data_IF_765387820125
#
_entry.id   IF_765387820125
#
_cell.length_a   1.000
_cell.length_b   1.000
_cell.length_c   1.000
_cell.angle_alpha   90.00
_cell.angle_beta   90.00
_cell.angle_gamma   90.00
#
_symmetry.space_group_name_H-M   'P 1'
#
loop_
_entity.id
_entity.type
_entity.pdbx_description
1 polymer ?
#
# COMPACT_ATOMS: atom_id res chain seq x y z
N UNK A 1 18.68 1.41 -8.90
CA UNK A 1 16.82 1.46 -9.97
C UNK A 1 16.84 2.82 -9.76
N UNK A 2 16.63 3.44 -11.31
CA UNK A 2 16.42 4.67 -11.22
C UNK A 2 15.29 4.93 -10.61
N UNK A 3 15.04 6.45 -9.58
CA UNK A 3 14.21 6.61 -8.81
C UNK A 3 13.08 7.37 -9.68
N UNK A 4 13.72 7.54 -11.10
CA UNK A 4 12.52 8.35 -11.96
C UNK A 4 11.45 7.24 -12.28
N UNK A 5 11.57 6.28 -11.88
CA UNK A 5 10.53 4.96 -12.46
C UNK A 5 9.67 4.80 -11.25
N UNK A 6 8.37 5.74 -11.02
CA UNK A 6 7.22 5.58 -10.20
C UNK A 6 6.95 4.56 -9.88
N UNK A 7 6.38 3.76 -10.73
CA UNK A 7 5.92 2.10 -10.12
C UNK A 7 7.11 1.41 -10.43
N UNK A 8 8.31 1.66 -9.88
CA UNK A 8 9.19 0.75 -9.11
C UNK A 8 9.44 1.14 -7.47
N UNK A 9 8.69 1.83 -7.32
CA UNK A 9 8.77 2.26 -5.79
C UNK A 9 7.95 1.16 -4.40
N UNK A 10 7.62 0.36 -5.28
CA UNK A 10 6.75 -0.72 -4.55
C UNK A 10 7.89 -1.25 -4.30
N UNK A 11 9.18 -1.58 -5.33
CA UNK A 11 10.11 -3.01 -5.51
C UNK A 11 11.26 -2.16 -4.37
N UNK A 12 11.45 -1.03 -4.91
CA UNK A 12 12.73 -0.22 -4.33
C UNK A 12 12.52 0.27 -2.32
N UNK A 13 11.35 0.40 -2.18
CA UNK A 13 10.84 0.15 -0.88
C UNK A 13 11.03 -1.08 0.09
N UNK A 14 10.21 -2.23 -0.83
CA UNK A 14 10.46 -3.63 -0.02
C UNK A 14 12.32 -4.08 -0.36
N UNK A 15 12.58 -3.96 -1.12
CA UNK A 15 14.31 -4.02 -1.20
C UNK A 15 14.82 -3.04 -0.73
N UNK A 16 14.81 -1.93 -0.34
CA UNK A 16 15.33 -1.22 0.70
C UNK A 16 15.35 -1.23 2.21
N UNK A 17 14.08 -1.85 2.47
CA UNK A 17 13.23 -2.04 4.17
C UNK A 17 14.26 -3.57 4.81
N UNK A 18 14.47 -4.31 3.49
CA UNK A 18 14.80 -5.68 3.29
C UNK A 18 13.40 -6.31 3.75
N UNK A 19 12.29 -6.00 3.04
CA UNK A 19 11.57 -6.86 3.50
C UNK A 19 10.89 -7.93 2.31
N UNK A 20 11.32 -7.35 0.99
CA UNK A 20 11.44 -7.60 -0.44
C UNK A 20 12.72 -8.66 -0.52
N UNK A 21 12.31 -10.11 -1.54
CA UNK A 21 13.03 -11.24 -1.51
C UNK A 21 13.04 -11.65 -3.08
N UNK A 22 14.17 -11.09 -3.64
CA UNK A 22 13.88 -11.03 -5.81
C UNK A 22 13.99 -12.67 -5.77
N UNK A 23 12.72 -12.94 -6.53
CA UNK A 23 13.25 -14.19 -6.96
C UNK A 23 13.27 -14.56 -8.51
N UNK A 24 13.38 -13.63 -9.30
CA UNK A 24 13.93 -13.96 -10.72
C UNK A 24 14.05 -11.89 -11.07
N UNK A 25 15.44 -11.98 -11.98
CA UNK A 25 15.56 -10.48 -12.37
C UNK A 25 16.33 -10.67 -13.47
N UNK A 26 16.45 -9.97 -14.14
CA UNK A 26 16.89 -9.75 -15.54
C UNK A 26 17.10 -8.10 -15.72
N UNK A 27 17.80 -7.49 -16.89
CA UNK A 27 17.96 -6.12 -17.71
C UNK A 27 16.65 -5.17 -17.65
N UNK A 28 15.50 -6.22 -17.88
CA UNK A 28 14.01 -5.67 -17.97
C UNK A 28 13.29 -5.64 -17.18
N UNK A 29 13.52 -6.47 -16.32
CA UNK A 29 12.37 -6.82 -15.06
C UNK A 29 12.61 -7.11 -13.88
N UNK A 30 11.48 -7.45 -12.93
CA UNK A 30 11.74 -8.11 -11.61
C UNK A 30 10.44 -8.86 -11.03
N UNK A 31 10.75 -9.97 -10.45
CA UNK A 31 10.03 -10.44 -9.92
C UNK A 31 10.12 -10.54 -7.98
N UNK A 32 9.48 -10.42 -6.77
CA UNK A 32 9.96 -10.44 -6.20
C UNK A 32 8.19 -10.71 -5.18
N UNK A 33 8.93 -10.90 -4.10
CA UNK A 33 8.11 -11.48 -2.83
C UNK A 33 8.79 -10.52 -1.78
N UNK A 34 7.48 -10.12 -1.41
CA UNK A 34 7.57 -9.30 0.01
C UNK A 34 7.56 -10.23 1.25
N UNK A 35 7.81 -10.25 2.40
CA UNK A 35 7.61 -10.72 3.85
C UNK A 35 5.66 -11.13 4.32
N UNK A 36 4.95 -9.87 3.53
CA UNK A 36 3.81 -9.79 3.78
C UNK A 36 3.04 -10.59 2.87
N UNK A 37 3.82 -11.55 1.98
CA UNK A 37 3.33 -12.60 0.88
C UNK A 37 2.43 -11.90 -0.36
N UNK A 38 2.74 -10.78 -0.52
CA UNK A 38 2.51 -9.69 -2.15
C UNK A 38 3.68 -10.12 -2.63
N UNK A 39 2.93 -10.74 -3.80
CA UNK A 39 4.39 -10.47 -5.44
C UNK A 39 4.25 -9.43 -5.91
N UNK A 40 5.24 -9.13 -6.23
CA UNK A 40 5.45 -7.63 -6.94
C UNK A 40 6.56 -8.22 -8.96
N UNK A 41 5.76 -8.26 -9.69
CA UNK A 41 5.88 -8.32 -10.83
C UNK A 41 5.81 -7.22 -11.97
N UNK A 42 7.06 -7.35 -12.78
CA UNK A 42 7.52 -6.13 -13.59
C UNK A 42 8.37 -7.04 -14.62
N UNK A 43 7.88 -7.20 -15.97
CA UNK A 43 8.87 -8.00 -16.98
C UNK A 43 7.85 -7.46 -18.41
N UNK A 44 8.04 -6.41 -18.93
CA UNK A 44 7.80 -6.30 -20.90
C UNK A 44 7.70 -7.74 -21.18
N UNK A 45 8.28 -8.71 -21.24
CA UNK A 45 8.70 -9.51 -22.00
C UNK A 45 7.93 -10.54 -22.30
N UNK A 46 6.98 -11.38 -22.98
CA UNK A 46 5.74 -11.83 -22.34
C UNK A 46 6.73 -13.29 -22.08
N UNK A 47 7.58 -14.20 -23.08
CA UNK A 47 7.74 -15.17 -22.92
C UNK A 47 8.90 -15.08 -21.31
N UNK A 48 9.69 -14.43 -21.25
CA UNK A 48 10.23 -14.31 -20.42
C UNK A 48 9.47 -14.37 -18.33
N UNK A 49 8.32 -13.38 -19.02
CA UNK A 49 6.88 -13.20 -17.77
C UNK A 49 6.45 -14.90 -18.04
N UNK A 50 5.79 -15.34 -18.48
CA UNK A 50 5.44 -16.80 -18.86
C UNK A 50 6.14 -17.65 -17.76
N UNK A 51 7.43 -17.62 -18.08
CA UNK A 51 8.89 -18.56 -17.59
C UNK A 51 8.57 -17.78 -16.41
N UNK A 52 8.76 -16.79 -16.10
CA UNK A 52 9.14 -16.72 -14.45
C UNK A 52 7.72 -16.95 -13.61
N UNK A 53 6.41 -17.06 -13.96
CA UNK A 53 5.55 -16.87 -13.39
C UNK A 53 4.84 -18.63 -13.44
N UNK A 54 5.46 -19.22 -14.49
CA UNK A 54 5.28 -20.68 -14.44
C UNK A 54 6.09 -21.96 -13.73
N UNK A 55 7.43 -21.35 -13.50
CA UNK A 55 8.01 -21.84 -12.43
C UNK A 55 7.36 -21.54 -10.31
N UNK A 56 6.24 -21.00 -10.58
CA UNK A 56 5.53 -20.75 -9.01
C UNK A 56 4.47 -21.31 -9.06
N UNK A 57 4.33 -21.59 -7.62
CA UNK A 57 3.26 -22.61 -7.27
C UNK A 57 1.92 -21.30 -7.27
N UNK A 58 0.56 -21.70 -8.17
CA UNK A 58 -0.33 -20.68 -8.01
C UNK A 58 -0.74 -20.51 -6.53
N UNK A 59 -0.63 -21.83 -5.85
CA UNK A 59 -1.34 -22.08 -4.53
C UNK A 59 -0.75 -21.43 -3.49
N UNK A 60 0.67 -20.53 -3.78
CA UNK A 60 1.32 -19.45 -2.85
C UNK A 60 1.05 -18.33 -2.92
N UNK A 61 0.22 -17.88 -4.29
CA UNK A 61 0.39 -16.77 -4.95
C UNK A 61 -1.31 -16.58 -4.50
N UNK A 62 -1.41 -15.36 -3.23
CA UNK A 62 -2.56 -15.21 -2.81
C UNK A 62 -2.47 -13.72 -3.28
N UNK A 63 -2.06 -12.88 -3.68
CA UNK A 63 -2.05 -11.82 -4.22
C UNK A 63 -0.83 -11.18 -5.08
N UNK A 64 -0.38 -10.65 -6.24
CA UNK A 64 0.64 -10.07 -6.91
C UNK A 64 0.17 -8.54 -7.70
N UNK A 65 0.88 -7.63 -7.44
CA UNK A 65 0.87 -6.14 -8.12
C UNK A 65 1.60 -6.78 -9.39
N UNK A 66 0.88 -5.88 -10.21
CA UNK A 66 1.62 -6.17 -11.76
C UNK A 66 1.48 -5.12 -12.75
N UNK A 67 2.85 -4.34 -12.88
CA UNK A 67 3.14 -3.74 -13.71
C UNK A 67 3.40 -4.13 -15.16
N UNK A 68 2.09 -3.14 -16.10
CA UNK A 68 2.24 -3.46 -17.75
C UNK A 68 1.18 -4.75 -18.08
N UNK A 69 0.89 -4.26 -19.44
CA UNK A 69 -0.20 -4.73 -19.86
C UNK A 69 0.32 -6.33 -20.07
N UNK A 70 1.26 -6.32 -20.85
CA UNK A 70 2.02 -7.58 -21.02
C UNK A 70 1.52 -8.53 -19.73
N UNK A 71 2.41 -8.17 -18.51
CA UNK A 71 2.46 -9.03 -17.72
C UNK A 71 1.15 -9.31 -16.91
N UNK A 72 0.46 -8.18 -16.90
CA UNK A 72 -1.32 -8.66 -16.37
C UNK A 72 -1.47 -10.12 -16.85
N UNK A 73 -1.59 -9.77 -18.74
CA UNK A 73 -2.19 -10.74 -19.42
C UNK A 73 -1.73 -12.05 -18.63
N UNK A 74 -0.32 -12.08 -18.82
CA UNK A 74 0.30 -13.39 -18.72
C UNK A 74 -0.17 -13.96 -17.29
N UNK A 75 0.16 -13.18 -15.88
CA UNK A 75 -0.54 -13.64 -14.78
C UNK A 75 -2.03 -13.69 -14.47
N UNK A 76 -2.83 -13.16 -15.25
CA UNK A 76 -4.28 -13.51 -15.59
C UNK A 76 -5.02 -15.21 -16.17
N UNK A 77 -3.38 -15.89 -17.07
CA UNK A 77 -3.82 -16.60 -18.08
C UNK A 77 -3.31 -17.74 -17.04
N UNK A 78 -1.94 -17.09 -16.34
CA UNK A 78 -1.26 -18.75 -15.53
C UNK A 78 -1.35 -18.70 -13.75
N UNK A 79 -1.79 -17.62 -13.22
CA UNK A 79 -2.40 -17.63 -11.88
C UNK A 79 -3.68 -17.67 -10.94
N UNK A 80 -4.74 -17.52 -12.45
CA UNK A 80 -6.18 -18.13 -12.27
C UNK A 80 -6.65 -17.59 -10.89
N UNK A 81 -6.80 -15.75 -11.30
CA UNK A 81 -6.94 -15.09 -10.83
C UNK A 81 -8.58 -14.75 -10.25
N UNK A 82 -8.74 -14.71 -9.75
CA UNK A 82 -10.12 -14.64 -9.02
C UNK A 82 -10.82 -12.89 -9.15
N UNK A 83 -9.84 -11.78 -8.32
CA UNK A 83 -10.41 -10.55 -9.07
C UNK A 83 -9.22 -10.19 -9.81
N UNK A 84 -9.26 -9.14 -10.82
CA UNK A 84 -8.39 -7.77 -10.82
C UNK A 84 -8.86 -6.89 -10.67
N UNK A 85 -7.75 -5.81 -9.81
CA UNK A 85 -8.04 -4.32 -9.90
C UNK A 85 -7.60 -3.11 -10.52
N UNK A 86 -7.23 -2.36 -10.76
CA UNK A 86 -6.89 -1.15 -11.40
C UNK A 86 -6.58 -0.18 -10.53
N UNK A 87 -5.61 0.32 -9.77
CA UNK A 87 -4.76 1.31 -9.21
C UNK A 87 -3.95 2.41 -9.83
N UNK A 88 -4.30 3.15 -9.77
CA UNK A 88 -2.79 4.46 -10.08
C UNK A 88 -2.40 4.24 -9.18
N UNK A 89 -0.77 4.51 -9.16
CA UNK A 89 0.03 4.70 -8.13
C UNK A 89 0.35 6.23 -7.89
N UNK A 90 -0.02 6.72 -6.76
CA UNK A 90 0.65 7.83 -6.48
C UNK A 90 1.52 7.92 -5.54
N UNK A 91 2.75 9.07 -5.12
CA UNK A 91 3.63 9.27 -4.91
C UNK A 91 4.09 10.61 -4.21
N UNK A 92 5.10 10.91 -3.37
CA UNK A 92 5.73 11.47 -2.72
C UNK A 92 6.66 12.07 -2.98
N UNK A 93 7.15 12.86 -4.07
CA UNK A 93 8.35 13.05 -5.34
C UNK A 93 9.47 14.20 -4.47
N UNK A 94 8.67 14.58 -3.67
CA UNK A 94 9.52 15.98 -3.03
C UNK A 94 10.55 15.65 -1.97
N UNK A 95 11.58 15.73 -1.84
CA UNK A 95 12.73 15.20 -1.20
C UNK A 95 12.28 15.68 0.72
N UNK A 96 12.01 16.83 0.48
CA UNK A 96 11.28 17.50 1.96
C UNK A 96 9.53 16.70 2.79
N UNK A 97 10.43 17.66 3.91
CA UNK A 97 8.50 16.34 4.14
C UNK A 97 7.51 17.63 4.25
N UNK A 98 6.44 16.76 3.82
CA UNK A 98 5.12 17.81 3.97
C UNK A 98 4.96 18.76 4.83
N UNK A 99 4.78 20.16 4.68
CA UNK A 99 4.46 21.13 5.89
C UNK A 99 2.67 20.50 6.16
N UNK A 100 2.35 20.07 7.92
CA UNK A 100 1.13 19.45 8.38
C UNK A 100 0.74 20.30 9.02
N UNK A 101 -0.20 20.78 9.34
CA UNK A 101 -0.93 21.61 10.49
C UNK A 101 -1.08 20.47 11.67
N UNK A 102 -0.71 20.80 12.51
CA UNK A 102 -0.61 20.38 13.84
C UNK A 102 -1.93 20.71 15.14
N UNK A 103 -3.15 20.13 13.89
CA UNK A 103 -4.73 20.54 14.73
C UNK A 103 -5.18 18.75 15.36
N UNK A 104 -4.58 17.64 14.94
CA UNK A 104 -5.03 16.47 14.88
C UNK A 104 -3.21 15.63 15.93
N UNK A 105 -3.72 15.04 17.07
CA UNK A 105 -3.04 13.96 17.90
C UNK A 105 -3.29 12.96 17.07
N UNK A 106 -2.17 11.61 16.99
CA UNK A 106 -2.04 10.92 16.33
C UNK A 106 -1.67 9.52 17.42
N UNK A 107 -2.24 8.91 17.58
CA UNK A 107 -1.72 7.50 18.42
C UNK A 107 -2.00 6.51 18.02
N UNK A 108 -0.95 5.24 18.21
CA UNK A 108 -1.07 4.43 17.92
C UNK A 108 -2.15 3.44 18.09
N UNK A 109 -2.99 2.43 16.85
CA UNK A 109 -3.73 1.87 17.32
C UNK A 109 -3.63 0.69 18.17
N UNK A 110 -4.36 0.67 19.38
CA UNK A 110 -4.63 -0.73 20.21
C UNK A 110 -5.46 -1.62 19.53
N UNK A 111 -5.63 -2.84 20.80
CA UNK A 111 -6.52 -3.57 20.53
C UNK A 111 -8.10 -3.09 21.16
N UNK A 112 -8.03 -2.58 21.60
CA UNK A 112 -9.51 -1.55 22.08
C UNK A 112 -9.44 -0.77 21.17
N UNK A 113 -8.91 -0.34 19.95
CA UNK A 113 -9.36 0.22 18.88
C UNK A 113 -10.18 -0.54 17.50
N UNK A 114 -10.00 -2.12 17.85
CA UNK A 114 -9.77 -3.21 16.57
C UNK A 114 -11.59 -3.22 16.39
N UNK A 115 -12.42 -3.05 17.07
CA UNK A 115 -13.98 -2.93 16.64
C UNK A 115 -14.54 -1.62 15.92
N UNK A 116 -14.10 -0.56 16.60
CA UNK A 116 -14.33 1.00 15.72
C UNK A 116 -13.95 1.01 15.10
N UNK A 117 -12.37 -0.19 14.13
CA UNK A 117 -11.84 0.41 13.05
C UNK A 117 -12.74 -0.74 12.37
N UNK A 118 -12.79 -2.01 12.42
CA UNK A 118 -13.48 -3.26 11.63
C UNK A 118 -15.03 -2.62 11.10
N UNK A 119 -15.53 -2.31 12.08
CA UNK A 119 -16.96 -1.19 11.81
C UNK A 119 -16.73 -0.19 10.30
N UNK A 120 -15.89 0.00 10.03
CA UNK A 120 -15.33 1.57 9.39
C UNK A 120 -14.97 1.15 8.22
N UNK A 121 -14.45 0.00 8.21
CA UNK A 121 -13.27 -0.13 6.99
C UNK A 121 -13.55 -2.13 6.80
N UNK A 122 -13.98 -2.21 5.43
CA UNK A 122 -14.51 -3.34 4.65
C UNK A 122 -13.58 -3.97 3.92
N UNK A 123 -12.03 -3.80 3.60
CA UNK A 123 -11.16 -4.19 2.77
C UNK A 123 -10.92 -4.97 3.47
N UNK A 124 -10.47 -5.05 4.72
CA UNK A 124 -10.22 -6.36 5.75
C UNK A 124 -10.59 -6.88 6.38
N UNK A 125 -10.29 -8.44 6.86
CA UNK A 125 -11.34 -8.66 7.41
C UNK A 125 -10.80 -8.70 9.53
N UNK A 126 -11.22 -9.01 10.27
CA UNK A 126 -10.71 -8.95 11.49
C UNK A 126 -9.07 -9.82 12.20
N UNK A 127 -9.20 -10.85 11.53
CA UNK A 127 -7.82 -11.54 11.43
C UNK A 127 -6.74 -10.48 11.00
N UNK A 128 -6.94 -9.96 9.94
CA UNK A 128 -6.01 -8.86 9.01
C UNK A 128 -5.88 -7.61 9.79
N UNK A 129 -7.02 -6.94 10.28
CA UNK A 129 -6.80 -5.64 11.12
C UNK A 129 -5.81 -6.12 12.25
N UNK A 130 -6.00 -6.82 13.17
CA UNK A 130 -5.32 -7.77 14.10
C UNK A 130 -4.36 -7.98 14.23
N UNK A 131 -3.59 -8.36 12.94
CA UNK A 131 -2.18 -8.31 12.38
C UNK A 131 -1.79 -6.57 12.32
N UNK A 132 -2.51 -5.90 11.57
CA UNK A 132 -2.19 -4.68 10.85
C UNK A 132 -1.92 -3.92 12.32
N UNK A 133 -2.80 -3.98 13.77
CA UNK A 133 -2.74 -3.35 14.79
C UNK A 133 -1.18 -3.91 15.61
N UNK A 134 -1.19 -5.13 15.83
CA UNK A 134 -0.60 -5.62 16.34
C UNK A 134 1.42 -5.06 15.77
N UNK A 135 0.96 -4.94 14.56
CA UNK A 135 2.41 -4.25 13.61
C UNK A 135 2.32 -3.23 13.71
N UNK A 136 2.06 -2.22 14.23
CA UNK A 136 1.52 -0.57 14.28
C UNK A 136 1.52 -0.36 13.36
N UNK A 137 0.71 -0.73 12.19
CA UNK A 137 0.45 0.40 10.88
C UNK A 137 -0.68 1.31 10.84
N UNK A 138 -1.38 0.69 11.65
CA UNK A 138 -2.58 2.16 11.77
C UNK A 138 -2.48 3.04 13.16
N UNK A 139 -2.93 4.25 12.72
CA UNK A 139 -2.99 5.43 13.59
C UNK A 139 -4.53 5.67 13.54
N UNK A 140 -4.64 6.51 14.83
CA UNK A 140 -5.59 6.77 15.21
C UNK A 140 -5.53 8.45 15.73
N UNK A 141 -6.07 9.23 14.65
CA UNK A 141 -6.33 10.67 14.66
C UNK A 141 -7.52 11.17 15.81
N UNK A 142 -7.11 12.03 16.33
CA UNK A 142 -8.10 12.67 17.62
C UNK A 142 -7.97 14.58 17.51
N UNK A 143 -9.20 15.15 17.43
CA UNK A 143 -8.90 16.10 18.22
C UNK A 143 -9.59 16.43 18.79
N UNK A 144 -8.81 16.67 20.05
CA UNK A 144 -9.01 17.17 21.84
C UNK A 144 -9.18 15.61 22.01
N UNK A 145 -10.54 14.68 22.71
CA UNK A 145 -10.48 13.88 23.15
C UNK A 145 -11.40 12.86 22.16
N UNK A 146 -11.86 13.40 20.76
CA UNK A 146 -12.55 12.64 19.86
C UNK A 146 -11.82 12.26 18.67
N UNK A 147 -12.13 10.88 18.44
CA UNK A 147 -11.46 10.01 17.54
C UNK A 147 -12.04 11.11 15.89
N UNK A 148 -11.40 11.30 15.32
CA UNK A 148 -11.44 11.77 13.82
C UNK A 148 -11.74 10.81 12.72
N UNK A 149 -11.12 9.96 12.85
CA UNK A 149 -10.48 8.68 11.98
C UNK A 149 -9.32 8.13 12.32
N UNK A 150 -8.89 7.34 11.39
CA UNK A 150 -7.59 6.42 11.09
C UNK A 150 -7.14 6.86 9.84
N UNK A 151 -5.33 6.29 9.82
CA UNK A 151 -4.74 6.09 8.18
C UNK A 151 -3.84 5.19 8.84
N UNK A 152 -3.29 4.58 8.10
CA UNK A 152 -2.26 3.55 7.93
C UNK A 152 -1.57 3.05 6.72
N UNK A 153 -0.81 2.23 6.67
CA UNK A 153 -0.40 1.70 5.65
C UNK A 153 -0.48 0.01 5.45
N UNK A 154 -0.43 -0.44 4.25
CA UNK A 154 -0.80 -2.00 3.95
C UNK A 154 1.08 -2.51 4.88
N UNK A 155 0.95 -3.87 4.86
CA UNK A 155 2.41 -4.36 4.42
C UNK A 155 3.29 -4.29 3.97
N UNK A 156 3.02 -4.43 2.48
CA UNK A 156 3.55 -4.24 1.55
C UNK A 156 4.63 -2.96 0.90
N UNK A 157 3.84 -2.33 1.93
CA UNK A 157 4.03 -0.32 2.40
C UNK A 157 2.87 0.87 1.56
N UNK A 158 2.58 -0.03 0.99
CA UNK A 158 1.98 1.45 0.55
C UNK A 158 0.82 2.30 1.22
N UNK A 159 0.49 3.28 1.04
CA UNK A 159 -0.32 4.14 2.43
C UNK A 159 -2.01 3.45 1.95
N UNK A 160 -2.52 3.53 2.90
CA UNK A 160 -3.66 2.91 2.53
C UNK A 160 -4.64 3.15 4.10
N UNK A 161 -5.76 2.28 4.09
CA UNK A 161 -6.71 2.47 5.90
C UNK A 161 -6.91 3.95 6.10
N UNK A 162 -7.42 4.88 4.91
CA UNK A 162 -7.80 6.28 5.58
C UNK A 162 -8.91 6.43 5.63
N UNK A 163 -10.09 6.46 6.74
CA UNK A 163 -11.15 7.21 7.14
C UNK A 163 -11.23 8.22 8.42
N UNK A 164 -12.45 9.03 7.63
CA UNK A 164 -12.36 10.25 8.12
C UNK A 164 -14.21 9.89 8.71
N UNK A 165 -14.41 10.13 10.32
CA UNK A 165 -15.63 9.99 10.66
C UNK A 165 -16.83 10.86 9.98
N UNK A 166 -18.09 10.84 10.15
CA UNK A 166 -18.92 11.14 8.76
C UNK A 166 -18.96 13.30 9.45
N UNK A 167 -18.67 13.26 11.03
CA UNK A 167 -19.22 14.22 11.10
C UNK A 167 -17.78 15.65 11.19
N UNK A 168 -16.95 14.72 10.51
CA UNK A 168 -15.75 15.30 10.45
C UNK A 168 -15.07 15.74 9.33
N UNK A 169 -15.89 15.28 8.17
CA UNK A 169 -15.57 14.98 6.58
C UNK A 169 -15.38 16.70 6.15
N UNK A 170 -14.56 16.48 4.68
CA UNK A 170 -14.56 18.05 4.30
C UNK A 170 -14.41 19.01 5.51
N UNK A 171 -13.60 18.89 6.50
CA UNK A 171 -12.73 19.99 6.91
C UNK A 171 -10.84 19.84 6.52
N UNK A 172 -11.04 19.15 5.70
CA UNK A 172 -9.14 18.98 5.82
C UNK A 172 -8.45 17.89 6.39
N UNK A 173 -9.12 17.12 7.28
CA UNK A 173 -8.77 16.08 8.16
C UNK A 173 -7.84 15.25 7.34
N UNK A 174 -8.64 14.50 6.31
CA UNK A 174 -7.92 13.48 5.49
C UNK A 174 -6.82 14.06 4.75
N UNK A 175 -6.14 15.36 4.40
CA UNK A 175 -4.75 15.30 4.26
C UNK A 175 -3.41 15.68 4.90
N UNK A 176 -4.36 16.11 6.43
CA UNK A 176 -3.37 16.28 7.48
C UNK A 176 -3.21 15.02 7.86
N UNK A 177 -3.99 13.93 8.04
CA UNK A 177 -4.03 12.47 8.12
C UNK A 177 -2.86 11.61 7.22
N UNK A 178 -3.33 12.24 5.63
CA UNK A 178 -1.96 11.48 4.81
C UNK A 178 -0.89 12.45 4.90
N UNK A 179 -0.54 13.80 5.15
CA UNK A 179 0.38 13.70 5.26
C UNK A 179 1.47 13.61 6.70
N UNK A 180 0.71 13.04 7.76
CA UNK A 180 1.09 12.24 8.65
C UNK A 180 2.39 10.94 8.43
N UNK A 181 0.90 10.13 7.25
CA UNK A 181 1.86 8.91 6.72
C UNK A 181 2.66 9.45 6.39
N UNK A 182 2.93 10.37 5.35
CA UNK A 182 4.25 10.64 4.30
C UNK A 182 5.17 10.74 5.62
N UNK A 183 4.77 12.01 6.51
CA UNK A 183 6.44 12.22 7.42
C UNK A 183 6.88 10.86 8.19
N UNK A 184 5.87 9.93 8.42
CA UNK A 184 6.37 8.76 8.84
C UNK A 184 7.01 7.72 8.16
N UNK A 185 6.56 7.57 7.20
CA UNK A 185 7.14 6.91 6.16
C UNK A 185 8.91 7.50 5.47
N UNK A 186 8.46 8.93 5.20
CA UNK A 186 9.87 8.95 5.10
C UNK A 186 10.94 9.27 6.03
N UNK A 187 10.16 9.42 7.54
CA UNK A 187 10.90 9.18 8.96
C UNK A 187 12.00 7.52 8.61
N UNK A 188 11.35 6.87 8.10
CA UNK A 188 11.39 5.17 8.12
C UNK A 188 12.48 4.93 6.92
N UNK A 189 12.15 5.91 5.99
CA UNK A 189 13.55 6.32 4.95
C UNK A 189 12.91 5.36 3.65
N UNK A 190 11.47 5.01 3.87
CA UNK A 190 10.68 4.79 2.86
C UNK A 190 10.15 6.52 1.97
N UNK A 191 10.12 6.06 0.15
CA UNK A 191 9.22 6.80 -1.01
C UNK A 191 7.86 6.85 -0.54
N UNK A 192 7.18 7.28 -0.03
CA UNK A 192 5.72 7.20 0.23
C UNK A 192 5.01 7.01 -0.58
N UNK A 193 4.19 6.33 -0.66
CA UNK A 193 2.83 6.03 -2.50
C UNK A 193 1.62 5.33 -1.38
N UNK A 194 0.94 5.69 -2.32
CA UNK A 194 -0.08 4.99 -2.39
C UNK A 194 -1.06 3.94 -4.00
N UNK A 195 -1.48 3.39 -3.53
CA UNK A 195 -2.13 2.21 -4.83
C UNK A 195 -3.24 2.90 -4.35
N UNK A 196 -4.28 3.85 -5.63
CA UNK A 196 -5.62 4.35 -5.52
C UNK A 196 -6.26 3.18 -6.70
N UNK A 197 -7.78 2.58 -5.99
CA UNK A 197 -8.35 2.31 -6.94
C UNK A 197 -8.81 3.02 -8.52
N UNK A 198 -9.22 2.86 -9.41
CA UNK A 198 -9.62 3.59 -10.29
C UNK A 198 -10.83 3.90 -10.33
N UNK A 199 -11.63 3.39 -9.50
CA UNK A 199 -12.97 4.11 -8.88
C UNK A 199 -13.44 4.36 -7.64
N UNK A 200 -12.41 5.02 -6.86
CA UNK A 200 -12.09 5.58 -5.56
C UNK A 200 -11.98 6.70 -5.93
N UNK A 201 -12.44 8.05 -6.82
CA UNK A 201 -12.59 9.18 -6.88
C UNK A 201 -11.87 9.89 -5.84
N UNK A 202 -12.86 9.92 -4.53
CA UNK A 202 -12.57 10.48 -3.34
C UNK A 202 -11.00 10.54 -2.74
N UNK A 203 -10.22 9.63 -2.76
CA UNK A 203 -8.70 9.86 -2.82
C UNK A 203 -7.96 9.70 -3.68
N UNK A 204 -8.69 9.15 -5.13
CA UNK A 204 -8.26 10.26 -6.23
C UNK A 204 -8.12 12.08 -6.04
N UNK A 205 -8.64 12.19 -5.50
CA UNK A 205 -9.26 14.06 -5.56
C UNK A 205 -8.21 14.10 -4.26
N UNK A 206 -7.95 13.45 -3.16
CA UNK A 206 -7.01 13.94 -2.07
C UNK A 206 -5.58 14.26 -2.20
#
# INVERSE_FOLDING_TARGET
MDEKDEWKIPFYNAIRQGTGTIVREDENGMLLKDQSGVWMLDQPDRSVCEKWLNDLDPQEVEMIMVHGETAMEVARSLLKCLSVSRCHTFLWAEEKMPERKKTLRFEQAGMDDLEWIEKRYDLLDKEELDQYIGHGLIWIAYKENAKVGFAGRHEEGSMGLLYVEEGFRRQGYAAIMEKFMIERMMGQGMIPYADVFDDNAASIAL
#
